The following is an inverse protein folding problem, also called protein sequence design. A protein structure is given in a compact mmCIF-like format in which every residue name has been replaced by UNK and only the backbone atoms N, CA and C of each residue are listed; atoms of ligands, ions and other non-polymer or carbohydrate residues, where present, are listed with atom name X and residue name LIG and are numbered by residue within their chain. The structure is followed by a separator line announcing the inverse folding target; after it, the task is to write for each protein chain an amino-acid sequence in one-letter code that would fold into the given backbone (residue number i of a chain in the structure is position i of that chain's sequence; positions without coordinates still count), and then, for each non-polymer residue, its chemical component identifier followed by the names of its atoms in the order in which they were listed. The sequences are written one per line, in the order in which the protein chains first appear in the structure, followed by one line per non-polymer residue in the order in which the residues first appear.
data_IF_326211094177
#
_entry.id   IF_326211094177
#
_cell.length_a   1.000
_cell.length_b   1.000
_cell.length_c   1.000
_cell.angle_alpha   90.00
_cell.angle_beta   90.00
_cell.angle_gamma   90.00
#
_symmetry.space_group_name_H-M   'P 1'
#
loop_
_entity.id
_entity.type
_entity.pdbx_description
1 polymer ?
#
# COMPACT_ATOMS: atom_id res chain seq x y z
N UNK A 1 12.96 5.49 -17.83
CA UNK A 1 13.39 4.96 -18.85
C UNK A 1 13.07 5.95 -19.88
N UNK A 2 13.85 6.25 -21.18
CA UNK A 2 13.60 7.73 -22.17
C UNK A 2 12.23 7.45 -22.79
N UNK A 3 11.65 8.15 -23.56
CA UNK A 3 10.55 8.17 -24.01
C UNK A 3 10.84 7.29 -25.39
N UNK A 4 12.34 7.45 -26.14
CA UNK A 4 12.56 6.42 -27.51
C UNK A 4 12.45 5.03 -27.47
N UNK A 5 12.69 4.39 -25.72
CA UNK A 5 12.96 3.29 -25.46
C UNK A 5 11.85 2.52 -24.15
N UNK A 6 11.06 3.72 -24.29
CA UNK A 6 9.61 2.86 -23.06
C UNK A 6 8.94 2.25 -23.84
N UNK A 7 8.92 0.67 -23.46
CA UNK A 7 7.70 0.05 -23.70
C UNK A 7 6.64 -0.33 -22.52
N UNK A 8 5.50 0.32 -23.12
CA UNK A 8 4.49 0.36 -21.96
C UNK A 8 4.25 -0.38 -21.30
N UNK A 9 4.30 -1.64 -22.01
CA UNK A 9 4.25 -3.18 -20.76
C UNK A 9 5.01 -2.90 -19.22
N UNK A 10 6.30 -2.82 -19.56
CA UNK A 10 7.35 -2.71 -18.48
C UNK A 10 7.57 -1.72 -18.10
N UNK A 11 6.76 -0.27 -18.87
CA UNK A 11 7.07 1.17 -17.68
C UNK A 11 5.41 1.01 -16.76
N UNK A 12 4.51 0.20 -17.20
CA UNK A 12 3.41 -0.20 -15.92
C UNK A 12 3.76 -0.84 -14.63
N UNK A 13 5.04 -2.20 -15.28
CA UNK A 13 5.27 -2.45 -13.98
C UNK A 13 6.44 -2.01 -12.72
N UNK A 14 7.14 -0.99 -13.74
CA UNK A 14 7.63 0.29 -12.78
C UNK A 14 7.31 1.44 -12.10
N UNK A 15 5.91 1.59 -12.62
CA UNK A 15 5.47 2.69 -12.54
C UNK A 15 5.12 2.77 -11.10
N UNK A 16 5.06 3.78 -9.89
CA UNK A 16 5.05 4.30 -8.97
C UNK A 16 3.65 3.81 -8.44
N UNK A 17 2.46 3.91 -9.10
CA UNK A 17 1.23 3.23 -9.01
C UNK A 17 0.80 1.76 -9.33
N UNK A 18 1.99 0.95 -10.00
CA UNK A 18 2.51 -0.28 -9.58
C UNK A 18 3.04 -0.76 -8.43
N UNK A 19 4.01 0.00 -8.17
CA UNK A 19 4.95 -0.12 -7.30
C UNK A 19 4.26 -0.14 -5.79
N UNK A 20 3.36 1.22 -5.26
CA UNK A 20 2.76 1.49 -4.43
C UNK A 20 1.23 0.47 -4.47
N UNK A 21 1.04 0.12 -5.22
CA UNK A 21 -0.03 -0.85 -5.16
C UNK A 21 0.34 -2.49 -5.09
N UNK A 22 1.30 -2.81 -5.31
CA UNK A 22 2.08 -4.04 -5.36
C UNK A 22 2.42 -4.25 -3.72
N UNK A 23 3.26 -3.36 -2.85
CA UNK A 23 3.09 -3.07 -1.61
C UNK A 23 2.12 -2.90 -0.78
N UNK A 24 0.89 -2.27 -1.28
CA UNK A 24 -0.63 -2.87 -0.66
C UNK A 24 -0.99 -3.76 -0.84
N UNK A 25 -1.09 -4.30 -1.30
CA UNK A 25 -0.95 -6.19 -1.85
C UNK A 25 0.16 -6.90 -0.90
N UNK A 26 0.86 -6.56 -1.37
CA UNK A 26 1.71 -7.59 -0.03
C UNK A 26 1.50 -7.28 1.46
N UNK A 27 1.14 -6.21 2.08
CA UNK A 27 0.89 -5.74 3.70
C UNK A 27 -0.59 -6.63 3.89
N UNK A 28 -1.82 -7.00 2.68
CA UNK A 28 -2.99 -6.86 3.38
C UNK A 28 -2.69 -8.90 3.34
N UNK A 29 -1.69 -9.08 2.25
CA UNK A 29 -1.67 -10.65 2.56
C UNK A 29 -0.48 -11.31 3.71
N UNK A 30 -0.05 -9.96 4.16
CA UNK A 30 0.80 -10.24 5.82
C UNK A 30 -0.54 -10.56 6.30
N UNK A 31 -1.64 -9.08 6.29
CA UNK A 31 -2.56 -9.39 7.64
C UNK A 31 -2.99 -10.88 6.94
N UNK A 32 -3.78 -11.10 5.77
CA UNK A 32 -4.26 -12.36 5.90
C UNK A 32 -3.51 -13.70 6.46
N UNK A 33 -2.09 -13.46 5.81
CA UNK A 33 -1.38 -14.54 7.00
C UNK A 33 -1.39 -14.52 8.82
N UNK A 34 -1.38 -13.18 9.13
CA UNK A 34 -1.94 -13.54 10.86
C UNK A 34 -3.00 -13.85 10.92
N UNK A 35 -3.90 -13.34 10.13
CA UNK A 35 -5.70 -13.95 10.56
C UNK A 35 -5.44 -15.27 10.25
N UNK A 36 -4.84 -15.82 9.43
CA UNK A 36 -4.87 -17.77 9.40
C UNK A 36 -3.68 -18.05 10.33
N UNK A 37 -2.86 -17.80 11.34
CA UNK A 37 -3.04 -18.51 12.57
C UNK A 37 -3.21 -17.07 13.93
N UNK A 38 -4.40 -17.23 13.75
CA UNK A 38 -5.48 -16.36 15.03
C UNK A 38 -5.44 -15.39 15.37
N UNK A 39 -4.50 -14.56 14.76
CA UNK A 39 -3.66 -13.17 15.12
C UNK A 39 -4.72 -11.78 15.13
N UNK A 40 -5.23 -12.30 13.72
CA UNK A 40 -5.97 -11.11 13.60
C UNK A 40 -7.65 -11.11 13.34
N UNK A 41 -8.31 -10.54 14.14
CA UNK A 41 -9.84 -11.26 13.91
C UNK A 41 -10.18 -10.61 12.25
N UNK A 42 -10.74 -11.90 11.59
CA UNK A 42 -11.64 -11.86 9.85
C UNK A 42 -12.07 -10.58 10.03
N UNK A 43 -12.90 -10.10 10.55
CA UNK A 43 -13.75 -8.54 10.52
C UNK A 43 -12.64 -7.74 10.52
N UNK A 44 -11.50 -7.83 10.96
CA UNK A 44 -10.74 -6.70 10.50
C UNK A 44 -10.21 -6.67 9.37
N UNK A 45 -10.17 -8.15 9.19
CA UNK A 45 -9.41 -8.42 7.72
C UNK A 45 -10.02 -7.66 6.67
N UNK A 46 -11.16 -8.19 6.70
CA UNK A 46 -12.51 -7.76 5.50
C UNK A 46 -12.62 -6.25 5.60
N UNK A 47 -12.68 -5.33 6.38
CA UNK A 47 -12.11 -3.99 6.84
C UNK A 47 -10.95 -3.49 6.34
N UNK A 48 -9.63 -3.48 6.34
CA UNK A 48 -8.69 -3.68 5.93
C UNK A 48 -8.81 -3.82 4.06
N UNK A 49 -9.56 -4.83 3.55
CA UNK A 49 -10.10 -5.37 2.18
C UNK A 49 -10.93 -4.46 1.53
N UNK A 50 -11.83 -4.00 1.96
CA UNK A 50 -12.79 -2.65 1.91
C UNK A 50 -12.26 -1.25 1.73
N UNK A 51 -11.28 -0.77 2.21
CA UNK A 51 -11.23 0.28 3.37
C UNK A 51 -9.39 0.70 2.41
N UNK A 52 -8.81 -0.27 2.31
CA UNK A 52 -7.21 -0.12 2.11
C UNK A 52 -7.20 0.65 0.45
N UNK A 53 -6.66 2.00 0.50
CA UNK A 53 -6.75 2.58 -0.86
C UNK A 53 -5.47 3.08 -0.94
N UNK A 54 -4.36 3.13 -2.16
CA UNK A 54 -3.48 3.36 -2.30
C UNK A 54 -3.90 5.09 -3.46
N UNK A 55 -3.50 5.96 -3.32
CA UNK A 55 -3.51 7.58 -3.05
C UNK A 55 -2.00 7.88 -3.46
N UNK A 56 -1.53 8.19 -4.79
CA UNK A 56 -0.22 8.45 -5.07
C UNK A 56 -0.04 9.76 -5.41
N UNK A 57 -0.84 10.85 -4.92
CA UNK A 57 -0.93 12.59 -4.35
C UNK A 57 -0.20 12.55 -3.31
N UNK A 58 -1.00 11.78 -1.95
CA UNK A 58 -0.92 11.82 -0.91
C UNK A 58 0.23 11.31 -0.08
N UNK A 59 0.44 9.81 -1.18
CA UNK A 59 2.59 9.56 -0.72
C UNK A 59 3.36 10.18 -1.41
N UNK A 60 2.93 11.34 -2.21
CA UNK A 60 4.30 11.68 -2.42
C UNK A 60 4.11 13.15 -1.29
N UNK A 61 2.77 13.85 -1.06
CA UNK A 61 2.82 14.96 -0.04
C UNK A 61 4.21 14.06 1.28
N UNK A 62 3.43 12.96 1.92
CA UNK A 62 3.78 12.42 2.72
C UNK A 62 5.33 12.27 2.92
N UNK A 63 6.23 11.74 1.82
CA UNK A 63 7.38 11.35 1.38
C UNK A 63 8.62 12.26 1.38
N UNK A 64 7.33 13.67 1.00
CA UNK A 64 8.36 15.08 0.54
C UNK A 64 8.64 15.50 2.23
N UNK A 65 7.75 15.39 3.26
CA UNK A 65 7.22 15.54 4.78
C UNK A 65 8.91 14.51 5.52
N UNK A 66 8.30 13.01 5.39
CA UNK A 66 8.87 12.19 6.52
C UNK A 66 10.21 12.08 5.71
N UNK A 67 10.59 12.08 4.76
CA UNK A 67 11.99 11.65 4.18
C UNK A 67 12.23 10.68 3.89
N UNK A 68 11.36 9.59 4.12
CA UNK A 68 11.16 8.16 4.02
C UNK A 68 10.10 7.58 2.98
N UNK A 69 9.76 6.66 2.23
CA UNK A 69 9.26 6.13 1.00
C UNK A 69 7.58 5.20 1.82
N UNK A 70 8.63 4.22 2.87
CA UNK A 70 8.06 2.99 3.05
C UNK A 70 7.03 3.55 4.37
N UNK A 71 7.91 5.03 5.20
CA UNK A 71 7.18 5.37 6.16
C UNK A 71 6.06 6.31 5.80
N UNK A 72 6.41 6.90 4.75
CA UNK A 72 5.12 7.71 4.09
C UNK A 72 4.09 6.37 3.60
N UNK A 73 4.33 5.25 3.01
CA UNK A 73 3.36 4.58 2.88
C UNK A 73 2.07 4.12 3.69
N UNK A 74 3.12 3.44 4.80
CA UNK A 74 2.22 2.81 5.83
C UNK A 74 1.24 4.13 6.62
N UNK A 75 1.91 5.34 6.56
CA UNK A 75 1.33 6.30 7.25
C UNK A 75 0.09 6.63 6.08
N UNK A 76 0.39 6.53 4.95
CA UNK A 76 -0.75 7.00 3.74
C UNK A 76 -2.13 6.09 3.95
N UNK A 77 -1.36 4.63 3.91
CA UNK A 77 -2.83 3.38 4.12
C UNK A 77 -2.83 3.23 5.20
N UNK A 78 -2.59 3.87 6.91
CA UNK A 78 -3.06 4.31 7.78
C UNK A 78 -4.13 5.31 7.55
N UNK A 79 -4.16 6.39 7.15
CA UNK A 79 -4.87 7.41 6.55
C UNK A 79 -6.31 6.81 6.25
N UNK A 80 -6.33 5.64 5.65
CA UNK A 80 -7.67 5.23 4.99
C UNK A 80 -8.46 3.91 5.47
N UNK A 81 -7.64 3.72 7.10
CA UNK A 81 -8.01 2.69 8.13
C UNK A 81 -8.49 3.65 8.83
N UNK A 82 -9.91 2.49 9.41
CA UNK A 82 -10.24 2.84 11.05
C UNK A 82 -8.92 1.82 11.76
N UNK A 83 -9.48 1.58 13.36
CA UNK A 83 -9.12 1.14 14.18
C UNK A 83 -7.83 0.06 13.88
N UNK A 84 -8.43 -0.92 12.87
CA UNK A 84 -7.84 -1.82 11.99
C UNK A 84 -6.36 -1.49 11.31
N UNK A 85 -6.07 -0.24 11.39
CA UNK A 85 -4.67 0.42 10.97
C UNK A 85 -3.35 -0.02 11.94
N UNK A 86 -4.34 -0.17 13.41
CA UNK A 86 -3.14 -1.15 14.17
C UNK A 86 -2.26 -2.41 13.45
N UNK A 87 -2.60 -2.96 12.32
CA UNK A 87 -2.41 -4.34 12.20
C UNK A 87 -1.41 -4.02 11.04
N UNK A 88 -1.75 -3.13 10.22
CA UNK A 88 -0.28 -2.50 9.33
C UNK A 88 0.43 -1.30 10.06
#
# INVERSE_FOLDING_TARGET
MIERYFVTEIGKIWSDENKYNTWAKVELLVCEGWAQIGLIPPTDIEKIKTNLTVNLPRMLELEAETKHDVVAFTRMLSETLGPEKKWI
#
